data_IF_389708058780
#
_entry.id   IF_389708058780
#
_cell.length_a   1.000
_cell.length_b   1.000
_cell.length_c   1.000
_cell.angle_alpha   90.00
_cell.angle_beta   90.00
_cell.angle_gamma   90.00
#
_symmetry.space_group_name_H-M   'P 1'
#
loop_
_entity.id
_entity.type
_entity.pdbx_description
1 polymer ?
#
# COMPACT_ATOMS: atom_id res chain seq x y z
N UNK A 1 4.41 -24.73 18.66
CA UNK A 1 4.68 -23.25 17.96
C UNK A 1 4.14 -22.01 17.64
N UNK A 2 4.71 -21.26 18.29
CA UNK A 2 3.61 -19.72 18.83
C UNK A 2 3.37 -19.20 17.56
N UNK A 3 1.91 -18.83 17.27
CA UNK A 3 1.05 -19.01 16.38
C UNK A 3 2.03 -16.95 16.30
N UNK A 4 2.87 -17.01 15.41
CA UNK A 4 2.86 -15.54 15.00
C UNK A 4 2.07 -14.81 14.68
N UNK A 5 1.37 -13.84 15.36
CA UNK A 5 1.12 -12.56 14.69
C UNK A 5 1.28 -12.55 13.36
N UNK A 6 0.32 -12.33 12.34
CA UNK A 6 0.26 -11.86 10.79
C UNK A 6 -0.58 -10.27 10.62
N UNK A 7 0.79 -9.51 9.93
CA UNK A 7 -0.43 -8.22 10.09
C UNK A 7 -0.32 -7.84 8.47
N UNK A 8 -1.56 -7.32 7.70
CA UNK A 8 -1.63 -6.70 6.62
C UNK A 8 -1.54 -5.18 6.55
N UNK A 9 -1.09 -5.15 5.59
CA UNK A 9 -0.66 -3.21 5.38
C UNK A 9 -1.95 -2.73 4.35
N UNK A 10 -2.88 -2.18 4.67
CA UNK A 10 -4.24 -1.15 3.05
C UNK A 10 -3.27 0.20 3.17
N UNK A 11 -2.91 0.21 2.17
CA UNK A 11 -2.30 1.93 1.96
C UNK A 11 -3.14 2.69 1.28
N UNK A 12 -3.78 3.61 2.01
CA UNK A 12 -4.66 4.46 0.90
C UNK A 12 -2.88 5.51 0.41
N UNK A 13 -3.07 5.13 -1.22
CA UNK A 13 -1.80 6.47 -1.30
C UNK A 13 -2.41 7.81 -1.18
N UNK A 14 -3.65 7.82 -1.47
CA UNK A 14 -3.62 9.55 -1.66
C UNK A 14 -3.69 10.51 -0.85
N UNK A 15 -4.69 9.87 0.10
CA UNK A 15 -5.10 10.06 2.10
C UNK A 15 -3.83 9.98 2.37
N UNK A 16 -2.90 9.46 2.26
CA UNK A 16 -1.60 9.19 3.39
C UNK A 16 -0.48 9.35 2.01
N UNK A 17 -0.14 10.31 1.27
CA UNK A 17 0.84 10.44 0.45
C UNK A 17 2.14 10.77 1.73
N UNK A 18 2.97 9.61 0.52
CA UNK A 18 4.46 9.74 1.12
C UNK A 18 5.21 11.02 1.26
N UNK A 19 5.96 11.57 1.70
CA UNK A 19 6.87 12.70 1.39
C UNK A 19 7.60 12.60 0.08
N UNK A 20 7.84 13.59 -0.83
CA UNK A 20 7.75 13.55 -1.94
C UNK A 20 9.58 13.48 -2.46
N UNK A 21 10.53 13.58 -1.02
CA UNK A 21 11.61 13.79 -0.82
C UNK A 21 11.77 11.88 -1.12
N UNK A 22 11.27 11.69 -0.29
CA UNK A 22 11.66 10.13 0.39
C UNK A 22 11.60 9.10 -1.09
N UNK A 23 12.44 8.26 -0.83
CA UNK A 23 12.93 7.07 -1.81
C UNK A 23 11.36 5.65 -1.14
N UNK A 24 11.15 5.51 -2.63
CA UNK A 24 10.61 4.08 -2.13
C UNK A 24 10.77 3.23 -1.72
N UNK A 25 11.69 2.95 -1.61
CA UNK A 25 12.29 1.64 -0.95
C UNK A 25 12.73 2.41 0.51
N UNK A 26 12.73 3.48 1.04
CA UNK A 26 12.83 4.05 2.65
C UNK A 26 11.44 3.91 3.30
N UNK A 27 9.92 4.55 2.09
CA UNK A 27 8.94 4.85 2.98
C UNK A 27 8.34 3.24 2.82
N UNK A 28 8.58 2.40 1.91
CA UNK A 28 8.07 0.83 2.40
C UNK A 28 9.00 0.29 3.34
N UNK A 29 9.88 0.34 3.67
CA UNK A 29 11.10 -0.24 4.97
C UNK A 29 10.55 0.48 5.85
N UNK A 30 10.18 1.83 6.28
CA UNK A 30 9.73 2.42 7.38
C UNK A 30 8.51 1.42 7.91
N UNK A 31 7.49 1.50 6.97
CA UNK A 31 6.03 1.66 7.26
C UNK A 31 6.20 -0.19 7.62
N UNK A 32 7.13 -0.59 7.10
CA UNK A 32 7.17 -2.39 7.00
C UNK A 32 7.80 -2.25 9.05
N UNK A 33 8.77 -1.69 9.27
CA UNK A 33 9.63 -1.59 10.75
C UNK A 33 8.45 -0.97 11.68
N UNK A 34 7.47 -0.30 11.47
CA UNK A 34 6.72 -0.14 12.20
C UNK A 34 5.37 -1.16 12.54
N UNK A 35 4.89 -2.17 11.01
CA UNK A 35 4.44 -2.95 11.26
C UNK A 35 4.96 -4.17 12.04
N UNK A 36 6.09 -4.18 11.59
CA UNK A 36 6.92 -5.47 12.47
C UNK A 36 6.44 -5.69 14.12
N UNK A 37 6.23 -4.29 14.50
CA UNK A 37 5.81 -4.71 16.24
C UNK A 37 4.69 -5.39 16.54
N UNK A 38 3.32 -5.61 15.17
CA UNK A 38 2.88 -5.83 15.72
C UNK A 38 2.42 -7.43 14.90
N UNK A 39 3.51 -7.87 14.09
CA UNK A 39 3.77 -9.17 13.74
C UNK A 39 4.38 -9.41 12.12
N UNK A 40 4.24 -10.51 11.98
CA UNK A 40 5.05 -10.83 10.25
C UNK A 40 4.04 -9.91 9.18
N UNK A 41 4.72 -9.62 8.59
CA UNK A 41 4.05 -8.89 7.49
C UNK A 41 3.69 -9.62 6.11
N UNK A 42 2.56 -9.92 5.70
CA UNK A 42 2.02 -11.16 5.21
C UNK A 42 0.92 -10.41 4.01
N UNK A 43 1.18 -8.75 4.03
CA UNK A 43 0.34 -8.28 2.88
C UNK A 43 0.97 -7.06 3.36
N UNK A 44 1.02 -6.06 1.93
CA UNK A 44 1.51 -4.80 1.85
C UNK A 44 1.29 -4.55 0.55
N UNK A 45 -0.35 -3.74 0.61
CA UNK A 45 -0.52 -3.10 -0.95
C UNK A 45 -0.88 -1.49 -0.61
N UNK A 46 -0.43 -1.09 -1.52
CA UNK A 46 -0.88 0.35 -2.16
C UNK A 46 -2.13 0.83 -2.79
N UNK A 47 -3.00 1.35 -2.66
CA UNK A 47 -4.38 1.63 -3.33
C UNK A 47 -3.94 2.96 -4.04
N UNK A 48 -3.72 3.56 -5.23
CA UNK A 48 -3.91 4.58 -5.79
C UNK A 48 -4.56 4.35 -7.35
N UNK A 49 -4.77 5.50 -7.98
CA UNK A 49 -5.30 5.83 -9.35
C UNK A 49 -3.50 5.62 -10.19
N UNK A 50 -3.39 4.80 -11.22
CA UNK A 50 -2.46 5.03 -11.98
C UNK A 50 -2.45 5.78 -13.08
N UNK A 51 -2.61 7.12 -13.20
CA UNK A 51 -2.50 8.11 -14.28
C UNK A 51 -1.79 8.27 -15.10
N UNK A 52 -1.55 9.59 -15.95
CA UNK A 52 -0.60 9.30 -16.89
C UNK A 52 0.39 10.56 -15.91
N UNK A 53 1.74 9.91 -15.94
CA UNK A 53 2.40 10.30 -14.53
C UNK A 53 3.71 10.80 -14.74
N UNK A 54 4.09 11.58 -14.01
CA UNK A 54 5.57 12.06 -14.28
C UNK A 54 6.56 11.35 -13.84
N UNK A 55 7.47 11.59 -14.75
CA UNK A 55 8.74 10.53 -14.61
C UNK A 55 9.20 10.05 -12.80
N UNK A 56 8.70 11.03 -12.57
CA UNK A 56 9.13 11.38 -10.55
C UNK A 56 8.06 10.52 -10.21
N UNK A 57 7.37 10.14 -10.43
CA UNK A 57 5.55 9.24 -10.21
C UNK A 57 6.25 8.26 -10.35
N UNK A 58 6.32 7.33 -11.92
CA UNK A 58 6.61 6.32 -12.46
C UNK A 58 7.83 5.85 -11.49
N UNK A 59 8.96 6.39 -10.97
CA UNK A 59 10.39 6.20 -10.53
C UNK A 59 9.55 5.74 -9.35
N UNK A 60 9.18 6.27 -8.77
CA UNK A 60 8.13 5.82 -6.59
C UNK A 60 7.59 4.87 -6.97
N UNK A 61 6.98 4.80 -7.55
CA UNK A 61 6.22 3.27 -7.87
C UNK A 61 7.19 2.15 -8.53
N UNK A 62 7.82 2.09 -8.83
CA UNK A 62 8.68 0.68 -9.24
C UNK A 62 9.30 0.60 -8.48
N UNK A 63 10.20 1.43 -7.23
CA UNK A 63 10.32 1.73 -6.14
C UNK A 63 9.94 0.57 -5.27
N UNK A 64 8.39 1.13 -4.76
CA UNK A 64 7.24 0.71 -3.66
C UNK A 64 7.34 -0.72 -4.51
N UNK A 65 6.97 -1.33 -5.83
CA UNK A 65 6.69 -2.60 -6.11
C UNK A 65 8.22 -3.50 -6.10
N UNK A 66 9.17 -2.88 -6.42
CA UNK A 66 10.05 -3.74 -6.06
C UNK A 66 10.72 -3.99 -4.58
N UNK A 67 10.56 -2.83 -3.69
CA UNK A 67 10.49 -3.02 -2.27
C UNK A 67 9.36 -4.34 -1.84
N UNK A 68 8.45 -5.07 -2.67
CA UNK A 68 7.75 -5.81 -2.66
C UNK A 68 6.02 -5.10 -1.89
N UNK A 69 5.86 -4.24 -2.29
CA UNK A 69 4.47 -3.59 -2.25
C UNK A 69 3.51 -3.56 -3.64
N UNK A 70 2.48 -4.45 -3.59
CA UNK A 70 1.61 -4.48 -4.08
C UNK A 70 0.89 -3.25 -4.70
N UNK A 71 1.20 -2.51 -6.27
CA UNK A 71 0.15 -1.59 -6.30
C UNK A 71 -0.97 -1.58 -6.75
N UNK A 72 -2.14 -1.37 -6.12
CA UNK A 72 -3.60 -1.59 -6.91
C UNK A 72 -3.80 -0.33 -7.39
N UNK A 73 -4.51 -0.61 -8.57
CA UNK A 73 -4.86 0.50 -9.72
C UNK A 73 -6.27 0.39 -9.34
N UNK A 74 -6.61 1.95 -8.90
CA UNK A 74 -7.86 2.27 -8.31
C UNK A 74 -8.59 3.30 -9.49
N UNK A 75 -9.26 2.98 -10.54
CA UNK A 75 -9.14 3.89 -11.54
C UNK A 75 -10.49 4.65 -10.93
N UNK A 76 -10.43 6.12 -10.73
CA UNK A 76 -11.49 6.31 -10.16
C UNK A 76 -12.27 7.57 -10.68
N UNK A 77 -11.90 8.13 -11.91
CA UNK A 77 -12.34 8.94 -13.31
C UNK A 77 -12.96 10.39 -12.10
N UNK A 78 -12.44 10.50 -11.20
CA UNK A 78 -12.78 11.64 -10.58
C UNK A 78 -14.14 11.17 -9.18
N UNK A 79 -14.09 10.18 -9.08
CA UNK A 79 -15.40 9.59 -8.04
C UNK A 79 -14.52 9.22 -6.82
N UNK A 80 -15.32 9.85 -6.13
CA UNK A 80 -14.72 9.85 -4.78
C UNK A 80 -15.04 8.37 -4.06
N UNK A 81 -14.60 7.62 -3.35
CA UNK A 81 -14.73 6.88 -2.42
C UNK A 81 -14.61 5.54 -3.26
N UNK A 82 -13.73 5.07 -4.32
CA UNK A 82 -13.34 3.77 -4.95
C UNK A 82 -12.36 3.44 -3.98
N UNK A 83 -11.21 4.18 -3.66
CA UNK A 83 -9.73 3.39 -2.56
C UNK A 83 -10.57 3.10 -1.84
N UNK A 84 -11.53 3.36 -0.47
CA UNK A 84 -12.31 3.15 0.67
C UNK A 84 -12.90 2.10 0.06
N UNK A 85 -13.81 1.74 -0.62
CA UNK A 85 -14.47 0.70 -1.05
C UNK A 85 -13.68 -0.52 -1.46
N UNK A 86 -12.16 -0.15 -2.57
CA UNK A 86 -11.63 -1.30 -2.94
C UNK A 86 -11.03 -1.96 -1.37
N UNK A 87 -10.56 -1.09 -0.44
CA UNK A 87 -9.65 -1.60 0.87
C UNK A 87 -10.91 -2.02 1.65
N UNK A 88 -12.20 -1.56 1.78
CA UNK A 88 -13.08 -2.19 2.66
C UNK A 88 -13.39 -3.56 2.00
N UNK A 89 -13.58 -4.08 1.17
CA UNK A 89 -13.79 -5.32 -0.06
C UNK A 89 -12.42 -6.31 0.37
N UNK A 90 -11.06 -5.37 0.49
CA UNK A 90 -9.40 -6.60 0.79
C UNK A 90 -9.97 -6.79 2.32
N UNK A 91 -10.59 -6.03 3.27
CA UNK A 91 -10.42 -6.01 4.61
C UNK A 91 -11.44 -7.09 4.53
N UNK A 92 -12.73 -7.30 4.12
CA UNK A 92 -13.50 -8.10 4.90
C UNK A 92 -13.38 -9.44 3.79
N UNK A 93 -12.53 -9.64 2.72
CA UNK A 93 -11.98 -10.41 2.35
C UNK A 93 -10.44 -11.28 3.19
N UNK A 94 -10.10 -10.84 3.70
CA UNK A 94 -8.75 -10.87 4.96
C UNK A 94 -9.67 -11.52 5.96
N UNK A 95 -10.47 -10.84 6.80
CA UNK A 95 -11.36 -11.24 7.57
C UNK A 95 -11.88 -13.17 7.51
N UNK A 96 -12.18 -12.72 5.99
CA UNK A 96 -13.01 -14.52 6.07
C UNK A 96 -12.19 -15.15 5.62
N UNK A 97 -10.79 -14.94 4.98
CA UNK A 97 -9.57 -15.80 4.87
C UNK A 97 -8.09 -15.83 5.37
#
# INVERSE_FOLDING_TARGET
MSHRESVAIYWDYENCKPPSQLLGYDIANNIRRVAHAFGSVTVFRAYLEVSEQSPKSCNLRSELQTSGVSLIDCPHSGRKDVVDKMILGALVHAYFH
#
